data_IF_689251412174
#
_entry.id   IF_689251412174
#
_cell.length_a   1.000
_cell.length_b   1.000
_cell.length_c   1.000
_cell.angle_alpha   90.00
_cell.angle_beta   90.00
_cell.angle_gamma   90.00
#
_symmetry.space_group_name_H-M   'P 1'
#
loop_
_entity.id
_entity.type
_entity.pdbx_description
1 polymer ?
#
# COMPACT_ATOMS: atom_id res chain seq x y z
N UNK A 1 23.71 -11.74 -19.72
CA UNK A 1 22.65 -10.86 -18.79
C UNK A 1 21.35 -11.44 -18.19
N UNK A 2 21.10 -11.55 -17.37
CA UNK A 2 19.29 -11.96 -17.07
C UNK A 2 18.65 -10.85 -17.23
N UNK A 3 17.97 -11.36 -18.09
CA UNK A 3 16.35 -10.19 -18.04
C UNK A 3 15.48 -10.30 -17.12
N UNK A 4 15.07 -9.24 -16.39
CA UNK A 4 14.34 -9.22 -15.12
C UNK A 4 13.12 -8.83 -16.33
N UNK A 5 11.60 -9.50 -15.56
CA UNK A 5 10.88 -8.87 -16.21
C UNK A 5 10.21 -8.06 -14.57
N UNK A 6 9.59 -7.09 -14.72
CA UNK A 6 8.67 -6.07 -14.10
C UNK A 6 7.24 -6.39 -13.66
N UNK A 7 6.75 -6.66 -12.84
CA UNK A 7 4.81 -6.47 -12.84
C UNK A 7 4.61 -5.32 -12.09
N UNK A 8 3.89 -4.51 -12.29
CA UNK A 8 2.81 -3.58 -11.53
C UNK A 8 1.49 -3.78 -11.56
N UNK A 9 1.28 -3.64 -10.15
CA UNK A 9 -0.01 -4.22 -9.42
C UNK A 9 -0.65 -2.64 -9.22
N UNK A 10 -1.35 -2.39 -9.97
CA UNK A 10 -2.34 -0.38 -9.23
C UNK A 10 -3.51 -1.07 -8.89
N UNK A 11 -3.64 -0.38 -8.42
CA UNK A 11 -5.26 -0.55 -7.66
C UNK A 11 -5.94 0.66 -6.64
N UNK A 12 -7.20 1.01 -6.55
CA UNK A 12 -7.84 2.21 -5.83
C UNK A 12 -8.94 1.85 -4.94
N UNK A 13 -8.69 2.46 -3.52
CA UNK A 13 -10.07 2.67 -3.13
C UNK A 13 -10.41 4.07 -2.43
N UNK A 14 -11.36 4.72 -2.03
CA UNK A 14 -12.24 5.74 -1.62
C UNK A 14 -13.03 6.49 -2.76
N UNK A 15 -13.56 5.49 -3.55
CA UNK A 15 -14.96 6.23 -4.65
C UNK A 15 -16.18 6.63 -3.72
N UNK A 16 -16.38 7.27 -2.56
CA UNK A 16 -17.33 7.83 -2.39
C UNK A 16 -17.23 9.22 -1.80
N UNK A 17 -17.35 10.71 -2.03
CA UNK A 17 -16.96 12.14 -1.25
C UNK A 17 -17.75 11.98 -0.19
N UNK A 18 -18.46 10.85 0.47
CA UNK A 18 -18.54 10.51 1.96
C UNK A 18 -17.89 9.07 2.87
N UNK A 19 -17.10 8.80 2.35
CA UNK A 19 -16.31 7.42 2.65
C UNK A 19 -14.92 7.69 2.70
N UNK A 20 -14.37 8.62 2.61
CA UNK A 20 -13.10 8.91 2.94
C UNK A 20 -12.15 8.99 1.67
N UNK A 21 -10.65 9.33 1.87
CA UNK A 21 -9.63 9.70 1.16
C UNK A 21 -9.67 8.78 -0.16
N UNK A 22 -9.88 9.30 -1.15
CA UNK A 22 -9.09 8.52 -2.43
C UNK A 22 -7.37 7.99 -1.88
N UNK A 23 -7.28 6.41 -2.49
CA UNK A 23 -6.17 6.33 -2.23
C UNK A 23 -5.72 5.27 -3.39
N UNK A 24 -4.70 5.69 -3.79
CA UNK A 24 -4.43 5.06 -4.96
C UNK A 24 -3.10 4.28 -4.82
N UNK A 25 -2.72 2.94 -4.99
CA UNK A 25 -1.20 2.52 -4.77
C UNK A 25 -0.76 1.59 -5.57
N UNK A 26 0.08 1.60 -6.34
CA UNK A 26 1.33 0.79 -6.75
C UNK A 26 2.26 0.06 -5.77
N UNK A 27 2.09 -1.58 -6.66
CA UNK A 27 3.19 -2.42 -6.17
C UNK A 27 3.87 -3.16 -6.95
N UNK A 28 5.04 -2.45 -7.50
CA UNK A 28 6.20 -2.98 -8.25
C UNK A 28 7.18 -4.21 -7.61
N UNK A 29 7.19 -5.25 -8.19
CA UNK A 29 7.90 -6.53 -8.04
C UNK A 29 8.63 -6.75 -10.01
N UNK A 30 10.03 -6.93 -9.03
CA UNK A 30 10.91 -7.80 -10.05
C UNK A 30 10.80 -9.44 -10.03
N UNK A 31 10.89 -9.97 -10.94
CA UNK A 31 10.82 -11.59 -11.06
C UNK A 31 12.32 -11.69 -11.80
N UNK A 32 12.58 -12.70 -11.65
CA UNK A 32 13.60 -13.71 -12.34
C UNK A 32 13.68 -13.94 -13.43
N UNK A 33 14.29 -14.15 -14.33
CA UNK A 33 13.80 -15.05 -15.73
C UNK A 33 13.46 -16.52 -15.64
N UNK A 34 14.04 -16.93 -14.46
CA UNK A 34 13.27 -18.74 -14.44
C UNK A 34 12.06 -18.38 -13.94
N UNK A 35 10.92 -16.85 -13.64
CA UNK A 35 9.79 -16.91 -13.15
C UNK A 35 8.63 -16.70 -14.82
N UNK A 36 7.84 -18.11 -15.05
CA UNK A 36 6.82 -17.54 -15.91
C UNK A 36 5.74 -17.23 -15.03
N UNK A 37 4.99 -16.08 -15.50
CA UNK A 37 4.12 -15.33 -15.24
C UNK A 37 2.75 -15.61 -14.28
N UNK A 38 2.60 -16.97 -15.15
CA UNK A 38 0.89 -17.49 -14.72
C UNK A 38 1.55 -18.27 -13.58
N UNK A 39 2.35 -18.14 -13.06
CA UNK A 39 2.49 -18.75 -11.40
C UNK A 39 2.73 -17.93 -9.95
N UNK A 40 2.09 -16.59 -10.55
CA UNK A 40 1.92 -15.54 -9.58
C UNK A 40 1.79 -15.94 -8.36
N UNK A 41 0.86 -16.24 -8.21
CA UNK A 41 0.43 -16.40 -6.68
C UNK A 41 0.75 -17.94 -6.44
N UNK A 42 1.04 -18.88 -7.19
CA UNK A 42 1.23 -20.44 -6.82
C UNK A 42 2.01 -20.45 -6.16
N UNK A 43 3.47 -19.58 -6.64
CA UNK A 43 5.04 -19.87 -5.83
C UNK A 43 4.95 -18.84 -4.59
N UNK A 44 3.91 -18.14 -4.12
CA UNK A 44 3.92 -17.57 -2.98
C UNK A 44 3.03 -18.65 -2.21
N UNK A 45 2.31 -19.11 -2.44
CA UNK A 45 1.36 -19.87 -2.13
C UNK A 45 1.57 -20.96 -0.51
N UNK A 46 2.62 -21.06 -0.25
CA UNK A 46 3.42 -21.13 0.84
C UNK A 46 3.32 -20.64 2.00
N UNK A 47 3.11 -18.78 1.94
CA UNK A 47 2.69 -17.96 2.73
C UNK A 47 1.81 -16.94 1.99
N UNK A 48 1.53 -17.00 1.38
CA UNK A 48 0.38 -15.88 0.83
C UNK A 48 -0.90 -16.92 0.45
N UNK A 49 -2.37 -16.15 1.26
CA UNK A 49 -3.76 -17.10 0.80
C UNK A 49 -4.51 -15.91 0.60
N UNK A 50 -5.83 -16.39 0.09
CA UNK A 50 -6.98 -15.51 -0.42
C UNK A 50 -7.78 -15.61 1.17
N UNK A 51 -7.83 -17.03 1.73
CA UNK A 51 -8.49 -17.47 2.48
C UNK A 51 -8.10 -16.70 3.65
N UNK A 52 -9.05 -16.16 4.49
CA UNK A 52 -9.18 -15.15 5.83
C UNK A 52 -8.38 -16.02 6.81
N UNK A 53 -9.37 -17.34 6.60
CA UNK A 53 -9.51 -18.44 7.85
C UNK A 53 -7.99 -18.43 8.13
N UNK A 54 -6.80 -18.86 7.33
CA UNK A 54 -5.77 -19.04 6.93
C UNK A 54 -4.30 -17.80 7.58
N UNK A 55 -5.28 -17.18 8.61
CA UNK A 55 -4.80 -16.40 9.28
C UNK A 55 -4.57 -16.51 10.55
N UNK A 56 -3.43 -16.17 11.57
CA UNK A 56 -2.07 -15.24 10.90
C UNK A 56 -1.14 -16.65 10.72
N UNK A 57 -1.50 -17.50 9.97
CA UNK A 57 -0.04 -18.59 9.56
C UNK A 57 -0.22 -18.07 8.30
N UNK A 58 -0.40 -17.37 7.39
CA UNK A 58 -0.47 -16.64 6.00
C UNK A 58 -0.55 -15.17 6.06
N UNK A 59 -0.07 -14.96 5.14
CA UNK A 59 -0.67 -13.03 4.67
C UNK A 59 -1.66 -13.53 4.34
N UNK A 60 -2.29 -12.52 3.87
CA UNK A 60 -3.89 -12.45 3.22
C UNK A 60 -4.01 -11.23 2.25
N UNK A 61 -4.00 -11.87 0.89
CA UNK A 61 -3.61 -11.08 0.25
C UNK A 61 -5.52 -11.30 -1.26
N UNK A 62 -6.43 -10.77 -0.94
CA UNK A 62 -7.80 -10.94 -1.19
C UNK A 62 -8.59 -9.67 -1.91
N UNK A 63 -9.40 -9.53 -2.92
CA UNK A 63 -10.43 -8.43 -2.28
C UNK A 63 -10.74 -7.48 -1.76
N UNK A 64 -10.52 -6.19 -1.55
CA UNK A 64 -10.50 -5.51 0.07
C UNK A 64 -11.75 -5.58 0.78
N UNK A 65 -13.15 -5.37 -0.18
CA UNK A 65 -14.28 -5.87 0.02
C UNK A 65 -14.35 -6.76 0.49
N UNK A 66 -14.13 -8.43 0.67
CA UNK A 66 -14.14 -9.50 0.87
C UNK A 66 -13.55 -9.45 2.18
N UNK A 67 -12.20 -8.56 2.94
CA UNK A 67 -11.57 -8.56 3.88
C UNK A 67 -11.89 -7.78 4.57
N UNK A 68 -13.01 -6.96 4.53
CA UNK A 68 -13.20 -5.60 5.17
C UNK A 68 -14.79 -6.13 5.64
N UNK A 69 -15.55 -7.02 5.10
CA UNK A 69 -16.83 -7.12 5.58
C UNK A 69 -17.32 -7.42 6.30
N UNK A 70 -17.49 -6.07 7.56
CA UNK A 70 -18.24 -6.24 8.94
C UNK A 70 -17.89 -6.98 10.01
N UNK A 71 -16.28 -7.27 9.97
CA UNK A 71 -15.91 -7.63 11.71
C UNK A 71 -14.70 -7.14 11.70
N UNK A 72 -14.20 -6.40 13.09
CA UNK A 72 -13.14 -5.51 13.48
C UNK A 72 -11.97 -6.99 13.04
N UNK A 73 -11.85 -8.27 13.35
CA UNK A 73 -10.75 -8.84 13.27
C UNK A 73 -10.10 -8.72 11.86
N UNK A 74 -11.01 -8.50 10.81
CA UNK A 74 -10.65 -8.33 9.42
C UNK A 74 -9.71 -6.85 9.31
N UNK A 75 -9.59 -5.82 10.04
CA UNK A 75 -9.40 -5.00 10.17
C UNK A 75 -7.67 -5.55 10.05
N UNK A 76 -7.50 -5.97 11.23
CA UNK A 76 -6.32 -6.49 11.65
C UNK A 76 -5.70 -7.33 10.10
N UNK A 77 -6.20 -8.19 9.81
CA UNK A 77 -6.05 -8.60 8.54
C UNK A 77 -5.30 -8.07 7.87
N UNK A 78 -6.54 -7.07 7.10
CA UNK A 78 -5.80 -5.92 6.41
C UNK A 78 -4.64 -5.28 6.56
N UNK A 79 -4.31 -4.84 7.80
CA UNK A 79 -3.12 -3.69 8.02
C UNK A 79 -2.13 -4.42 8.32
N UNK A 80 -1.93 -6.04 8.65
CA UNK A 80 -1.30 -6.93 8.88
C UNK A 80 -0.25 -6.89 7.41
N UNK A 81 -1.27 -7.57 6.35
CA UNK A 81 -1.09 -7.31 5.10
C UNK A 81 -0.25 -6.53 4.46
N UNK A 82 -0.47 -5.12 4.71
CA UNK A 82 -0.47 -3.86 4.17
C UNK A 82 1.48 -3.71 5.27
N UNK A 83 1.32 -4.04 6.37
CA UNK A 83 3.01 -3.67 7.03
C UNK A 83 3.47 -4.71 6.84
N UNK A 84 3.09 -6.14 6.70
CA UNK A 84 4.15 -7.38 6.04
C UNK A 84 4.37 -6.79 5.08
N UNK A 85 3.79 -6.05 3.88
CA UNK A 85 4.40 -6.10 2.31
C UNK A 85 4.95 -4.57 2.63
N UNK A 86 4.59 -3.53 3.31
CA UNK A 86 5.63 -2.30 3.44
C UNK A 86 7.38 -2.93 4.22
N UNK A 87 7.16 -3.84 5.67
CA UNK A 87 8.56 -4.43 6.24
C UNK A 87 9.20 -4.94 5.16
N UNK A 88 8.89 -5.21 3.65
CA UNK A 88 9.69 -6.31 2.73
C UNK A 88 10.63 -4.92 2.31
N UNK A 89 10.58 -3.69 2.50
CA UNK A 89 11.11 -2.38 1.75
C UNK A 89 11.72 -1.66 2.67
N UNK A 90 11.19 -1.88 4.17
CA UNK A 90 11.49 -0.74 5.23
C UNK A 90 11.29 -1.74 6.63
N UNK A 91 12.23 -0.82 7.47
CA UNK A 91 12.01 -1.48 8.73
C UNK A 91 10.57 -1.10 9.15
N UNK A 92 10.19 -1.73 9.87
CA UNK A 92 8.70 -1.74 11.07
C UNK A 92 8.47 -0.28 11.30
N UNK A 93 7.73 0.20 10.98
CA UNK A 93 7.21 2.10 11.22
C UNK A 93 7.03 2.41 12.83
N UNK A 94 7.90 3.07 13.18
CA UNK A 94 7.37 3.51 14.79
C UNK A 94 6.08 4.39 14.21
N UNK A 95 5.60 4.73 13.59
CA UNK A 95 4.08 5.39 14.26
C UNK A 95 3.43 5.57 11.98
N UNK A 96 2.16 5.91 12.39
CA UNK A 96 1.59 5.60 11.25
C UNK A 96 2.28 6.89 10.03
N UNK A 97 2.49 7.82 10.93
CA UNK A 97 3.53 8.92 9.95
C UNK A 97 4.52 8.72 8.80
N UNK A 98 5.15 7.57 9.34
CA UNK A 98 6.64 7.37 8.87
C UNK A 98 6.22 6.08 8.01
N UNK A 99 5.00 5.04 8.15
CA UNK A 99 4.45 4.48 7.42
C UNK A 99 4.21 5.46 5.91
N UNK A 100 3.23 6.28 6.10
CA UNK A 100 2.72 6.75 5.11
C UNK A 100 3.94 7.69 4.21
N UNK A 101 4.84 8.41 5.27
CA UNK A 101 6.10 8.85 4.28
C UNK A 101 6.77 8.34 3.37
N UNK A 102 6.98 6.67 4.11
CA UNK A 102 7.90 5.90 2.87
C UNK A 102 7.12 5.83 2.24
N UNK A 103 5.51 5.33 1.53
CA UNK A 103 5.22 4.79 0.78
C UNK A 103 4.34 6.09 -0.28
N UNK A 104 4.33 7.26 0.38
CA UNK A 104 3.42 8.29 -0.34
C UNK A 104 4.65 8.75 -1.47
N UNK A 105 4.04 8.75 -2.79
CA UNK A 105 4.32 9.18 -3.98
C UNK A 105 4.42 11.05 -3.99
N UNK A 106 3.56 11.40 -3.48
CA UNK A 106 3.72 13.01 -3.13
C UNK A 106 4.35 13.58 -1.87
N UNK A 107 4.76 14.50 -1.21
CA UNK A 107 5.21 14.85 -0.13
C UNK A 107 3.88 15.54 0.69
N UNK A 108 4.07 14.38 1.95
CA UNK A 108 3.56 14.74 3.26
C UNK A 108 2.90 15.74 3.55
N UNK A 109 4.13 16.77 3.76
CA UNK A 109 3.52 18.48 4.15
C UNK A 109 2.72 19.10 2.83
N UNK A 110 2.97 18.81 1.77
CA UNK A 110 2.42 19.45 0.89
C UNK A 110 0.90 18.47 0.49
N UNK A 111 0.70 17.39 0.87
CA UNK A 111 -0.33 16.71 1.06
C UNK A 111 -1.61 17.52 2.17
N UNK A 112 -0.53 17.70 3.81
CA UNK A 112 -1.33 18.26 4.71
C UNK A 112 -1.69 19.53 4.59
N UNK A 113 -0.64 20.77 3.78
CA UNK A 113 -1.26 22.00 3.26
C UNK A 113 -2.48 22.00 2.81
N UNK A 114 -2.36 21.03 1.18
CA UNK A 114 -3.81 21.22 0.89
C UNK A 114 -5.17 20.19 1.18
N UNK A 115 -4.60 19.85 1.95
CA UNK A 115 -5.87 19.11 2.86
C UNK A 115 -6.79 20.70 3.56
N UNK A 116 -7.93 21.15 3.26
CA UNK A 116 -8.33 22.11 4.54
C UNK A 116 -8.34 21.56 5.66
N UNK A 117 -7.76 22.30 6.11
CA UNK A 117 -8.49 21.80 7.91
C UNK A 117 -9.66 23.15 8.33
N UNK A 118 -10.68 22.57 8.72
CA UNK A 118 -11.98 23.23 9.56
C UNK A 118 -11.09 24.14 10.45
N UNK A 119 -10.25 24.44 10.94
CA UNK A 119 -9.46 25.16 11.83
C UNK A 119 -8.52 25.69 12.03
N UNK A 120 -7.74 27.06 12.18
CA UNK A 120 -6.73 27.51 12.15
C UNK A 120 -5.80 27.08 13.67
N UNK A 121 -6.42 25.94 14.49
CA UNK A 121 -5.90 25.93 15.81
C UNK A 121 -5.84 24.46 16.32
N UNK A 122 -6.37 23.65 15.03
CA UNK A 122 -6.81 22.15 15.24
C UNK A 122 -6.27 21.53 13.94
N UNK A 123 -5.41 20.76 13.79
CA UNK A 123 -5.07 20.22 12.43
C UNK A 123 -5.98 18.81 12.15
N UNK A 124 -7.50 18.81 11.52
CA UNK A 124 -8.19 17.84 11.24
C UNK A 124 -8.09 18.15 9.76
N UNK A 125 -7.74 16.57 9.10
CA UNK A 125 -8.44 16.03 8.27
C UNK A 125 -9.73 16.37 7.74
N UNK A 126 -9.71 16.99 6.32
CA UNK A 126 -11.17 16.80 5.95
C UNK A 126 -12.35 16.03 6.11
N UNK A 127 -11.76 14.90 6.57
CA UNK A 127 -12.25 13.32 6.26
C UNK A 127 -12.98 12.52 7.64
N UNK A 128 -11.90 12.98 9.06
CA UNK A 128 -11.61 12.63 9.79
C UNK A 128 -11.78 13.59 11.42
N UNK A 129 -12.77 12.87 12.28
CA UNK A 129 -12.06 13.51 13.95
C UNK A 129 -10.94 13.00 14.18
N UNK A 130 -10.28 12.06 13.80
CA UNK A 130 -8.97 11.87 14.85
C UNK A 130 -7.91 12.22 14.30
N UNK A 131 -7.09 12.20 15.09
CA UNK A 131 -5.36 12.13 15.34
C UNK A 131 -4.73 10.68 14.43
N UNK A 132 -4.65 11.95 12.98
CA UNK A 132 -4.31 10.96 11.70
C UNK A 132 -2.98 10.74 12.07
N UNK A 133 -2.24 11.09 13.02
CA UNK A 133 -0.80 10.58 13.67
C UNK A 133 -0.54 10.06 14.58
N UNK A 134 -1.45 8.75 14.68
CA UNK A 134 -1.79 7.70 16.04
C UNK A 134 0.05 7.61 15.95
N UNK A 135 0.23 7.49 17.41
CA UNK A 135 1.65 6.84 17.89
C UNK A 135 1.71 4.86 17.25
N UNK A 136 0.16 4.46 16.83
CA UNK A 136 0.67 3.44 16.48
C UNK A 136 0.86 3.57 14.59
N UNK A 137 1.38 2.61 14.20
CA UNK A 137 1.53 2.35 12.79
C UNK A 137 0.18 2.36 12.04
N UNK A 138 -0.56 1.63 12.96
CA UNK A 138 -2.07 1.54 12.15
C UNK A 138 -2.80 1.35 12.58
N UNK A 139 -4.46 1.33 12.35
CA UNK A 139 -5.84 2.07 12.89
C UNK A 139 -6.16 1.35 13.79
N UNK A 140 -6.29 -0.07 14.06
CA UNK A 140 -6.53 -0.59 14.53
C UNK A 140 -6.53 -0.14 15.84
N UNK A 141 -7.19 0.11 16.81
CA UNK A 141 -7.45 0.64 18.27
C UNK A 141 -7.24 -0.27 19.74
N UNK A 142 -6.86 -1.29 18.97
CA UNK A 142 -7.38 -2.72 19.98
C UNK A 142 -5.77 -3.76 19.35
N UNK A 143 -4.72 -3.67 18.43
CA UNK A 143 -4.40 -4.98 18.19
C UNK A 143 -3.16 -4.74 17.69
N UNK A 144 -1.99 -5.30 18.62
CA UNK A 144 -0.37 -5.24 18.61
C UNK A 144 -0.28 -6.38 17.42
N UNK A 145 0.55 -5.51 16.46
CA UNK A 145 0.93 -6.18 14.75
C UNK A 145 2.05 -6.84 15.22
N UNK A 146 2.48 -6.87 16.61
CA UNK A 146 3.98 -7.05 16.61
C UNK A 146 4.04 -8.86 16.75
N UNK A 147 3.26 -9.74 17.36
CA UNK A 147 3.03 -10.95 16.87
C UNK A 147 2.97 -11.46 15.55
N UNK A 148 2.46 -10.95 15.14
CA UNK A 148 2.51 -11.38 13.64
C UNK A 148 4.05 -10.79 12.69
N UNK A 149 4.10 -9.90 13.11
CA UNK A 149 5.42 -9.48 12.37
C UNK A 149 6.69 -10.50 12.70
N UNK A 150 6.46 -10.58 14.02
CA UNK A 150 7.62 -11.29 14.75
C UNK A 150 7.76 -12.73 14.52
N UNK A 151 6.29 -13.96 13.82
CA UNK A 151 6.05 -15.11 13.19
C UNK A 151 6.32 -14.80 11.34
N UNK A 152 5.08 -13.80 10.98
CA UNK A 152 4.57 -13.83 9.77
C UNK A 152 5.59 -13.30 8.82
N UNK A 153 6.41 -12.02 9.31
CA UNK A 153 7.52 -11.46 8.21
C UNK A 153 8.62 -12.15 7.97
N UNK A 154 9.22 -12.88 9.14
CA UNK A 154 10.70 -13.48 8.86
C UNK A 154 10.41 -14.90 7.75
N UNK A 155 9.11 -15.69 7.84
CA UNK A 155 8.54 -16.20 6.64
C UNK A 155 8.41 -15.84 5.49
N UNK A 156 7.99 -14.67 5.47
CA UNK A 156 7.02 -14.16 4.19
C UNK A 156 8.49 -13.60 3.77
N UNK A 157 9.48 -13.25 4.00
CA UNK A 157 10.99 -12.61 3.97
C UNK A 157 11.81 -13.30 3.20
N UNK A 158 11.65 -14.83 3.99
CA UNK A 158 12.50 -16.42 3.44
C UNK A 158 11.61 -16.39 1.69
N UNK A 159 10.75 -16.99 1.66
CA UNK A 159 9.68 -17.20 0.55
C UNK A 159 9.98 -16.39 -0.76
N UNK A 160 9.83 -15.15 0.10
CA UNK A 160 10.41 -13.94 -0.89
C UNK A 160 11.29 -14.39 -1.86
N UNK A 161 12.94 -14.42 -0.82
CA UNK A 161 13.96 -14.38 -1.17
C UNK A 161 14.21 -15.60 -2.13
N UNK A 162 13.80 -16.37 -1.91
CA UNK A 162 13.72 -18.29 -2.52
C UNK A 162 13.03 -17.96 -4.05
N UNK A 163 12.14 -17.47 -3.84
CA UNK A 163 10.87 -17.36 -5.06
C UNK A 163 11.46 -17.13 -6.11
N UNK A 164 12.51 -15.98 -6.22
CA UNK A 164 12.56 -15.34 -7.06
C UNK A 164 11.57 -14.37 -8.03
N UNK A 165 10.94 -13.58 -6.90
CA UNK A 165 9.88 -12.64 -6.68
C UNK A 165 10.37 -11.70 -5.80
N UNK A 166 10.93 -10.43 -6.43
CA UNK A 166 11.03 -9.12 -5.36
C UNK A 166 10.18 -8.28 -5.30
N UNK A 167 9.94 -7.82 -4.26
CA UNK A 167 8.83 -6.41 -3.73
C UNK A 167 10.22 -5.65 -3.94
N UNK A 168 9.85 -3.95 -5.11
CA UNK A 168 11.09 -3.41 -5.13
C UNK A 168 10.64 -1.99 -4.63
N UNK A 169 9.16 -1.31 -4.60
CA UNK A 169 8.61 -0.49 -4.88
C UNK A 169 7.47 -0.36 -4.42
N UNK A 170 6.75 -0.01 -3.06
CA UNK A 170 5.37 0.99 -2.96
C UNK A 170 5.05 2.13 -3.09
N UNK A 171 3.99 3.05 -3.59
CA UNK A 171 3.55 4.06 -3.48
C UNK A 171 2.50 4.07 -3.73
N UNK A 172 1.43 5.24 -2.89
CA UNK A 172 0.17 5.82 -2.59
C UNK A 172 0.19 7.43 -3.13
N UNK A 173 -0.49 7.24 -4.13
CA UNK A 173 -1.34 8.71 -4.05
C UNK A 173 -2.29 8.83 -3.33
N UNK A 174 -2.59 9.80 -1.91
CA UNK A 174 -3.62 9.87 -1.41
C UNK A 174 -3.92 11.24 -1.54
N UNK A 175 -5.51 11.36 -2.14
CA UNK A 175 -6.55 12.75 -2.09
C UNK A 175 -7.24 12.39 -1.21
N UNK A 176 -7.17 13.92 -0.57
CA UNK A 176 -8.62 14.32 0.36
C UNK A 176 -9.93 14.51 -0.56
N UNK A 177 -11.09 14.39 0.23
CA UNK A 177 -12.24 14.17 -0.18
C UNK A 177 -12.70 15.43 -0.79
N UNK A 178 -11.91 16.87 -0.49
CA UNK A 178 -12.22 18.00 -0.87
C UNK A 178 -11.36 18.35 -2.35
N UNK A 179 -9.94 17.43 -1.92
CA UNK A 179 -8.72 17.98 -3.32
C UNK A 179 -9.69 16.93 -4.15
N UNK A 180 -10.51 15.65 -4.08
CA UNK A 180 -10.81 14.65 -4.85
C UNK A 180 -12.17 15.58 -5.80
N UNK A 181 -13.43 16.09 -5.27
CA UNK A 181 -14.51 16.56 -5.94
C UNK A 181 -13.85 18.22 -5.82
N UNK A 182 -13.01 18.58 -5.55
CA UNK A 182 -12.74 19.73 -6.82
C UNK A 182 -12.37 19.02 -7.61
N UNK A 183 -11.39 18.81 -7.78
CA UNK A 183 -10.42 18.10 -9.23
C UNK A 183 -11.40 17.45 -9.86
N UNK A 184 -12.19 16.68 -9.82
CA UNK A 184 -13.13 15.77 -10.82
C UNK A 184 -14.25 16.59 -11.40
N UNK A 185 -14.69 17.39 -10.44
CA UNK A 185 -15.73 18.84 -11.15
C UNK A 185 -15.03 19.44 -12.42
N UNK A 186 -13.50 19.58 -12.18
CA UNK A 186 -12.90 20.22 -13.21
C UNK A 186 -12.36 19.19 -14.11
N UNK A 187 -12.29 18.33 -14.01
CA UNK A 187 -11.11 17.19 -15.29
C UNK A 187 -12.79 15.75 -15.37
N UNK A 188 -13.48 15.72 -14.43
CA UNK A 188 -14.37 14.29 -15.35
C UNK A 188 -13.34 13.17 -14.35
N UNK A 189 -13.98 12.40 -13.58
CA UNK A 189 -13.54 11.36 -12.84
C UNK A 189 -12.67 10.42 -13.22
N UNK A 190 -12.85 9.95 -15.10
CA UNK A 190 -11.61 8.85 -15.44
C UNK A 190 -10.75 9.42 -15.69
N UNK A 191 -10.45 10.46 -16.22
CA UNK A 191 -9.78 11.57 -16.54
C UNK A 191 -8.83 11.62 -15.22
N UNK A 192 -9.31 12.15 -14.45
CA UNK A 192 -8.52 12.57 -13.20
C UNK A 192 -7.89 11.18 -12.63
N UNK A 193 -8.75 10.08 -12.52
CA UNK A 193 -8.47 8.51 -12.29
C UNK A 193 -6.89 8.15 -13.43
N UNK A 194 -7.09 8.50 -14.57
CA UNK A 194 -6.35 8.15 -15.01
C UNK A 194 -4.58 8.63 -15.18
N UNK A 195 -5.04 9.98 -14.39
CA UNK A 195 -3.70 11.04 -14.37
C UNK A 195 -3.33 10.32 -13.12
N UNK A 196 -3.96 10.12 -12.27
CA UNK A 196 -3.04 9.58 -11.02
C UNK A 196 -2.25 8.18 -11.20
N UNK A 197 -2.91 7.25 -12.25
CA UNK A 197 -1.99 6.14 -12.49
C UNK A 197 -1.26 6.19 -13.87
N UNK A 198 -0.87 7.13 -14.45
CA UNK A 198 -0.06 7.38 -15.29
C UNK A 198 1.23 8.03 -14.03
N UNK A 199 1.09 8.65 -12.82
CA UNK A 199 1.92 9.33 -11.93
C UNK A 199 3.05 7.88 -11.65
N UNK A 200 2.19 6.72 -11.10
CA UNK A 200 2.58 5.51 -10.63
C UNK A 200 3.41 4.58 -11.64
N UNK A 201 2.78 4.79 -13.14
CA UNK A 201 3.45 4.25 -13.69
C UNK A 201 4.78 4.64 -14.20
N UNK A 202 5.43 6.17 -14.15
CA UNK A 202 6.12 6.91 -14.24
C UNK A 202 6.98 6.85 -13.25
N UNK A 203 6.86 6.74 -12.08
CA UNK A 203 7.49 6.71 -10.82
C UNK A 203 7.91 4.83 -11.00
N UNK A 204 7.03 3.81 -11.34
CA UNK A 204 7.59 2.62 -11.44
C UNK A 204 8.76 2.92 -12.76
N UNK A 205 8.72 2.79 -13.47
CA UNK A 205 9.47 3.08 -14.71
C UNK A 205 10.85 3.66 -14.31
N UNK A 206 10.76 4.85 -13.21
CA UNK A 206 12.12 5.45 -13.24
C UNK A 206 12.50 4.45 -11.75
N UNK A 207 11.69 3.48 -10.97
CA UNK A 207 12.55 2.90 -10.09
C UNK A 207 13.22 1.93 -10.97
N UNK A 208 12.65 1.03 -12.27
CA UNK A 208 13.29 0.23 -12.63
C UNK A 208 14.46 0.69 -13.15
N UNK A 209 14.32 1.81 -13.76
CA UNK A 209 16.10 2.18 -14.56
C UNK A 209 16.53 2.62 -14.03
N UNK A 210 16.46 2.68 -12.08
CA UNK A 210 17.65 3.31 -11.13
C UNK A 210 18.29 1.43 -10.74
N UNK A 211 16.91 0.76 -10.64
CA UNK A 211 17.31 -0.64 -10.45
C UNK A 211 18.60 -1.38 -11.47
N UNK A 212 18.35 -1.47 -12.55
CA UNK A 212 18.97 -1.24 -13.94
C UNK A 212 20.01 -0.69 -13.67
N UNK A 213 20.69 0.20 -13.49
CA UNK A 213 21.98 1.14 -13.17
C UNK A 213 22.91 0.18 -12.20
N UNK A 214 21.96 0.10 -11.06
CA UNK A 214 22.68 -0.50 -9.99
C UNK A 214 23.34 -1.84 -10.04
N UNK A 215 22.82 -2.90 -10.32
CA UNK A 215 23.06 -4.17 -11.06
C UNK A 215 24.18 -3.92 -12.14
N UNK A 216 24.85 -2.84 -13.00
CA UNK A 216 25.59 -2.82 -13.65
C UNK A 216 26.94 -2.82 -12.49
#
# INVERSE_FOLDING_TARGET
MENNYYVLGIDEAGYGPDIGPLVVTSSLFRLSEKYHSEKFWETLSEIVSKKTKEFPEKVIVSDSKDIFKNHPKNYLIGETTALCSYCLLYPVPLNFQEFLQNIFLDNLDLFQKRCKTFSKYTYRMCWGNNDFFSEDPLNSKNLNPKPYINDLFPKLKKVIKSSGIDLIDIKSIVLCPHLYNESITKKGKLFFNYLQFERLIENALKRILIENISVK
#
